data_IF_804624508501
#
_entry.id   IF_804624508501
#
_cell.length_a   1.000
_cell.length_b   1.000
_cell.length_c   1.000
_cell.angle_alpha   90.00
_cell.angle_beta   90.00
_cell.angle_gamma   90.00
#
_symmetry.space_group_name_H-M   'P 1'
#
loop_
_entity.id
_entity.type
_entity.pdbx_description
1 polymer ?
#
# COMPACT_ATOMS: atom_id res chain seq x y z
N UNK A 1 -6.29 1.21 -23.36
CA UNK A 1 -5.71 1.82 -24.79
C UNK A 1 -4.68 2.09 -23.72
N UNK A 2 -3.70 1.74 -23.83
CA UNK A 2 -1.80 1.77 -23.49
C UNK A 2 -1.74 2.74 -24.34
N UNK A 3 -1.66 4.06 -24.17
CA UNK A 3 -1.41 5.47 -25.07
C UNK A 3 -0.38 4.70 -26.41
N UNK A 4 -0.16 4.77 -27.42
CA UNK A 4 0.96 4.89 -28.76
C UNK A 4 1.96 6.27 -28.37
N UNK A 5 1.62 6.74 -27.47
CA UNK A 5 1.97 7.92 -26.84
C UNK A 5 3.29 7.90 -26.53
N UNK A 6 3.33 6.59 -24.87
CA UNK A 6 4.48 6.35 -24.22
C UNK A 6 5.69 5.46 -24.52
N UNK A 7 4.86 4.90 -26.24
CA UNK A 7 6.55 4.06 -26.88
C UNK A 7 7.65 4.77 -27.46
N UNK A 8 7.88 5.64 -27.49
CA UNK A 8 8.86 6.51 -28.13
C UNK A 8 9.32 6.75 -26.54
N UNK A 9 8.79 7.23 -25.69
CA UNK A 9 9.89 7.89 -24.58
C UNK A 9 9.89 5.86 -23.36
N UNK A 10 9.83 5.22 -23.74
CA UNK A 10 10.17 3.99 -23.23
C UNK A 10 10.88 3.33 -23.75
N UNK A 11 11.34 3.16 -24.92
CA UNK A 11 12.42 2.91 -26.25
C UNK A 11 13.58 3.96 -25.90
N UNK A 12 13.47 4.93 -25.35
CA UNK A 12 14.71 5.99 -24.73
C UNK A 12 15.39 5.55 -23.20
N UNK A 13 14.43 4.98 -22.94
CA UNK A 13 14.81 4.67 -21.32
C UNK A 13 15.24 3.17 -21.39
N UNK A 14 15.07 2.38 -22.74
CA UNK A 14 15.63 1.35 -22.93
C UNK A 14 17.32 0.84 -23.52
N UNK A 15 17.06 1.97 -24.41
CA UNK A 15 18.21 2.44 -25.77
C UNK A 15 19.57 1.78 -24.59
N UNK A 16 19.81 2.26 -23.20
CA UNK A 16 21.30 2.09 -23.05
C UNK A 16 21.19 0.92 -22.31
N UNK A 17 20.36 0.15 -21.85
CA UNK A 17 20.17 -1.29 -21.02
C UNK A 17 20.38 -2.24 -22.46
N UNK A 18 19.52 -2.19 -23.85
CA UNK A 18 19.49 -3.15 -24.66
C UNK A 18 20.75 -3.80 -24.78
N UNK A 19 21.90 -3.29 -25.56
CA UNK A 19 22.73 -4.09 -25.51
C UNK A 19 23.44 -4.63 -24.49
N UNK A 20 23.54 -4.47 -22.74
CA UNK A 20 23.71 -5.22 -21.70
C UNK A 20 23.00 -5.95 -21.63
N UNK A 21 21.61 -6.52 -22.33
CA UNK A 21 20.92 -7.04 -21.65
C UNK A 21 20.66 -8.30 -22.69
N UNK A 22 21.29 -7.77 -23.86
CA UNK A 22 21.16 -8.63 -25.16
C UNK A 22 22.43 -9.33 -24.98
N UNK A 23 23.37 -9.27 -24.04
CA UNK A 23 24.83 -10.08 -23.76
C UNK A 23 24.70 -10.73 -22.87
N UNK A 24 23.71 -10.49 -21.94
CA UNK A 24 23.75 -11.31 -20.33
C UNK A 24 22.36 -12.06 -20.27
N UNK A 25 21.51 -11.94 -21.27
CA UNK A 25 20.20 -12.79 -21.52
C UNK A 25 19.86 -13.57 -22.88
N UNK A 26 19.11 -14.76 -22.50
CA UNK A 26 18.71 -15.38 -24.05
C UNK A 26 17.14 -14.85 -24.47
N UNK A 27 17.03 -14.12 -23.38
CA UNK A 27 15.43 -13.39 -24.60
C UNK A 27 15.48 -12.25 -23.80
N UNK A 28 16.36 -11.49 -24.13
CA UNK A 28 16.28 -9.45 -23.77
C UNK A 28 14.39 -8.72 -24.09
N UNK A 29 14.06 -9.23 -24.94
CA UNK A 29 12.67 -8.77 -25.43
C UNK A 29 11.66 -9.17 -24.31
N UNK A 30 11.07 -10.24 -24.09
CA UNK A 30 10.49 -10.77 -23.08
C UNK A 30 10.58 -10.38 -21.42
N UNK A 31 11.97 -10.47 -21.11
CA UNK A 31 12.10 -9.49 -20.03
C UNK A 31 11.91 -8.33 -19.84
N UNK A 32 12.58 -7.45 -21.20
CA UNK A 32 11.74 -5.92 -21.06
C UNK A 32 10.28 -5.81 -21.09
N UNK A 33 9.13 -6.47 -21.97
CA UNK A 33 8.14 -6.31 -21.63
C UNK A 33 7.22 -6.43 -20.23
N UNK A 34 8.22 -7.86 -19.59
CA UNK A 34 8.01 -8.25 -17.90
C UNK A 34 8.43 -6.79 -17.04
N UNK A 35 9.39 -6.13 -17.32
CA UNK A 35 9.90 -5.31 -16.40
C UNK A 35 9.08 -3.61 -16.78
N UNK A 36 8.94 -3.88 -17.92
CA UNK A 36 7.52 -2.70 -18.54
C UNK A 36 6.16 -2.99 -17.41
N UNK A 37 5.85 -4.27 -17.45
CA UNK A 37 4.56 -4.71 -16.79
C UNK A 37 4.85 -4.02 -15.78
N UNK A 38 5.70 -4.57 -14.67
CA UNK A 38 6.33 -4.55 -13.64
C UNK A 38 6.20 -3.01 -12.89
N UNK A 39 6.72 -2.03 -14.21
CA UNK A 39 7.34 -0.52 -13.64
C UNK A 39 5.86 0.44 -14.19
N UNK A 40 5.12 -0.03 -15.02
CA UNK A 40 4.22 0.94 -15.57
C UNK A 40 4.72 2.09 -16.32
N UNK A 41 6.01 1.26 -17.32
CA UNK A 41 6.78 2.18 -17.92
C UNK A 41 7.17 3.29 -17.04
N UNK A 42 7.27 3.83 -15.85
CA UNK A 42 8.04 4.99 -15.22
C UNK A 42 9.70 4.94 -15.12
N UNK A 43 9.95 6.13 -15.53
CA UNK A 43 11.41 5.77 -15.90
C UNK A 43 12.41 5.60 -14.75
N UNK A 44 12.19 6.00 -13.64
CA UNK A 44 12.62 5.58 -12.79
C UNK A 44 12.64 4.17 -11.86
N UNK A 45 11.49 3.82 -12.09
CA UNK A 45 11.79 2.22 -11.63
C UNK A 45 12.01 1.41 -12.46
N UNK A 46 11.83 1.58 -14.09
CA UNK A 46 12.59 1.29 -15.25
C UNK A 46 13.65 0.76 -14.96
N UNK A 47 14.37 1.98 -14.78
CA UNK A 47 16.28 2.28 -14.99
C UNK A 47 16.62 1.00 -13.62
N UNK A 48 16.38 1.25 -12.88
CA UNK A 48 16.59 0.60 -11.47
C UNK A 48 16.40 -0.84 -11.78
N UNK A 49 15.51 -1.36 -11.87
CA UNK A 49 15.40 -2.86 -12.50
C UNK A 49 15.96 -3.31 -13.39
N UNK A 50 16.13 -2.86 -14.49
CA UNK A 50 17.33 -3.11 -15.43
C UNK A 50 18.33 -3.13 -14.86
N UNK A 51 18.75 -2.06 -13.82
CA UNK A 51 20.13 -2.27 -13.20
C UNK A 51 20.45 -3.47 -12.57
N UNK A 52 19.55 -3.79 -11.34
CA UNK A 52 19.31 -5.10 -10.98
C UNK A 52 19.24 -6.26 -11.23
N UNK A 53 18.53 -6.54 -12.70
CA UNK A 53 18.87 -7.40 -13.65
C UNK A 53 19.91 -7.82 -13.93
N UNK A 54 20.53 -6.52 -14.56
CA UNK A 54 22.28 -6.79 -15.10
C UNK A 54 22.91 -7.24 -14.06
N UNK A 55 23.38 -6.63 -12.49
CA UNK A 55 23.67 -7.02 -11.92
C UNK A 55 23.47 -8.48 -10.86
N UNK A 56 22.44 -8.74 -11.51
CA UNK A 56 21.92 -10.21 -11.09
C UNK A 56 22.99 -11.42 -11.82
N UNK A 57 23.86 -12.07 -11.22
CA UNK A 57 24.73 -13.24 -11.63
C UNK A 57 24.09 -14.47 -12.05
N UNK A 58 22.92 -14.41 -11.25
CA UNK A 58 22.03 -15.74 -11.76
C UNK A 58 21.97 -15.91 -13.78
N UNK A 59 22.01 -16.78 -14.48
CA UNK A 59 21.44 -16.72 -15.99
C UNK A 59 20.20 -17.03 -15.37
N UNK A 60 19.37 -16.38 -16.46
CA UNK A 60 17.81 -16.75 -16.39
C UNK A 60 17.28 -17.58 -17.64
N UNK A 61 16.65 -19.02 -16.94
CA UNK A 61 16.26 -20.05 -17.91
C UNK A 61 15.72 -19.24 -18.83
N UNK A 62 15.35 -19.94 -19.72
CA UNK A 62 14.76 -19.42 -20.93
C UNK A 62 13.40 -20.33 -21.01
N UNK A 63 12.33 -19.42 -20.36
CA UNK A 63 10.74 -19.66 -20.22
C UNK A 63 10.52 -19.39 -18.83
N UNK A 64 11.09 -18.71 -17.97
CA UNK A 64 11.76 -19.01 -16.59
C UNK A 64 11.83 -17.36 -16.40
N UNK A 65 11.89 -16.35 -17.49
CA UNK A 65 12.23 -15.02 -17.42
C UNK A 65 11.30 -13.81 -16.05
N UNK A 66 9.87 -14.17 -16.97
CA UNK A 66 9.21 -13.82 -15.88
C UNK A 66 8.72 -14.06 -14.11
N UNK A 67 9.22 -15.16 -14.49
CA UNK A 67 9.01 -15.43 -12.79
C UNK A 67 10.74 -15.14 -12.24
N UNK A 68 11.58 -15.13 -12.68
CA UNK A 68 12.77 -14.65 -12.27
C UNK A 68 12.96 -12.98 -11.92
N UNK A 69 11.87 -12.19 -13.39
CA UNK A 69 11.83 -10.83 -12.69
C UNK A 69 11.16 -10.93 -11.86
N UNK A 70 9.87 -11.17 -11.41
CA UNK A 70 9.45 -11.56 -10.56
C UNK A 70 9.63 -12.00 -8.83
N UNK A 71 11.01 -12.64 -9.04
CA UNK A 71 11.41 -12.49 -7.89
C UNK A 71 12.43 -11.46 -8.02
N UNK A 72 13.03 -10.99 -8.33
CA UNK A 72 14.15 -9.95 -8.32
C UNK A 72 13.21 -8.70 -7.90
N UNK A 73 11.90 -8.63 -8.42
CA UNK A 73 10.77 -7.00 -8.26
C UNK A 73 11.14 -7.23 -6.51
N UNK A 74 10.38 -8.69 -6.21
CA UNK A 74 10.06 -8.46 -4.56
C UNK A 74 10.93 -8.66 -4.09
N UNK A 75 12.49 -9.07 -3.76
CA UNK A 75 13.18 -8.61 -3.31
C UNK A 75 14.06 -7.58 -3.26
N UNK A 76 13.66 -6.38 -3.94
CA UNK A 76 14.01 -5.73 -4.54
C UNK A 76 13.33 -4.44 -4.20
N UNK A 77 12.30 -4.61 -4.20
CA UNK A 77 11.33 -3.14 -4.58
C UNK A 77 9.64 -3.78 -4.05
N UNK A 78 9.82 -4.80 -3.13
CA UNK A 78 8.64 -5.13 -2.58
C UNK A 78 9.11 -5.22 -1.06
N UNK A 79 9.81 -6.87 -0.99
CA UNK A 79 10.57 -6.48 0.47
C UNK A 79 11.27 -5.75 1.28
N UNK A 80 10.60 -5.12 2.42
CA UNK A 80 11.66 -4.13 3.29
C UNK A 80 11.83 -3.03 2.63
N UNK A 81 10.87 -2.54 1.22
CA UNK A 81 10.28 -1.72 0.33
C UNK A 81 11.23 -0.06 0.92
N UNK A 82 11.02 -0.25 2.29
CA UNK A 82 11.70 1.47 3.36
C UNK A 82 12.59 1.45 2.89
N UNK A 83 13.83 0.30 2.93
CA UNK A 83 15.05 0.57 2.87
C UNK A 83 15.82 0.44 1.57
N UNK A 84 14.95 0.08 0.24
CA UNK A 84 15.45 -0.98 -1.18
C UNK A 84 15.50 0.52 -2.31
N UNK A 85 16.07 0.10 -3.35
CA UNK A 85 16.66 0.88 -4.40
C UNK A 85 14.97 2.33 -5.11
N UNK A 86 13.71 1.90 -4.40
CA UNK A 86 12.82 2.64 -4.64
C UNK A 86 12.57 3.37 -3.21
N UNK A 87 13.03 3.21 -2.10
CA UNK A 87 12.26 3.97 -0.56
C UNK A 87 12.21 4.76 -0.75
N UNK A 88 12.93 5.98 -1.15
CA UNK A 88 12.60 7.31 -1.18
C UNK A 88 11.24 7.37 -2.04
N UNK A 89 10.90 7.14 -3.49
CA UNK A 89 10.17 7.31 -4.37
C UNK A 89 8.60 6.90 -3.62
N UNK A 90 8.84 5.57 -2.71
CA UNK A 90 7.53 4.66 -2.00
C UNK A 90 6.91 5.31 -0.62
N UNK A 91 8.52 5.64 -0.21
CA UNK A 91 7.85 6.20 1.14
C UNK A 91 7.11 7.63 0.85
N UNK A 92 7.46 8.49 -0.54
CA UNK A 92 6.58 10.05 -0.82
C UNK A 92 5.44 9.78 -1.23
N UNK A 93 4.96 8.26 -1.88
CA UNK A 93 3.77 8.27 -2.11
C UNK A 93 3.05 7.46 -1.03
N UNK A 94 3.40 6.67 -0.13
CA UNK A 94 3.22 5.86 1.53
C UNK A 94 2.63 7.44 1.68
N UNK A 95 3.68 8.51 2.56
CA UNK A 95 3.23 9.94 3.12
C UNK A 95 1.98 10.89 2.13
N UNK A 96 2.05 10.71 1.12
CA UNK A 96 0.93 10.97 0.24
C UNK A 96 -0.65 10.54 0.29
N UNK A 97 -0.48 8.86 0.00
CA UNK A 97 -1.57 7.65 0.85
C UNK A 97 -1.92 7.89 1.82
N UNK A 98 -0.92 8.37 3.07
CA UNK A 98 -1.43 8.15 4.25
C UNK A 98 -3.14 9.30 4.78
N UNK A 99 -3.03 10.19 4.21
CA UNK A 99 -4.61 11.22 4.30
C UNK A 99 -5.82 10.01 4.35
N UNK A 100 -6.51 10.09 5.13
CA UNK A 100 -7.80 9.09 4.68
C UNK A 100 -8.63 8.71 3.54
N UNK A 101 -8.81 10.47 3.11
CA UNK A 101 -9.50 10.38 1.99
C UNK A 101 -9.04 9.59 0.68
N UNK A 102 -7.46 9.75 0.58
CA UNK A 102 -6.81 9.44 -0.31
C UNK A 102 -6.38 7.72 -0.30
N UNK A 103 -6.70 7.18 1.23
CA UNK A 103 -6.13 5.71 1.10
C UNK A 103 -7.16 5.30 1.02
N UNK A 104 -8.62 5.63 1.53
CA UNK A 104 -10.00 5.31 1.39
C UNK A 104 -10.73 5.10 -0.27
N UNK A 105 -9.89 6.25 -1.22
CA UNK A 105 -10.46 6.54 -2.55
C UNK A 105 -9.01 5.68 -3.04
N UNK A 106 -8.11 5.29 -2.61
CA UNK A 106 -7.34 4.26 -3.29
C UNK A 106 -7.64 2.45 -3.00
N UNK A 107 -8.22 2.19 -1.64
CA UNK A 107 -9.02 0.70 -1.39
C UNK A 107 -10.26 1.01 -2.50
N UNK A 108 -10.47 1.52 -2.90
CA UNK A 108 -11.59 1.78 -3.93
C UNK A 108 -11.38 1.38 -5.42
N UNK A 109 -9.99 1.80 -5.93
CA UNK A 109 -9.28 1.52 -6.75
C UNK A 109 -8.76 0.33 -7.12
N UNK A 110 -8.19 -0.24 -5.57
CA UNK A 110 -7.82 -1.74 -5.84
C UNK A 110 -8.84 -2.86 -5.61
N UNK A 111 -10.23 -2.48 -5.34
CA UNK A 111 -11.14 -3.12 -5.54
C UNK A 111 -11.96 -3.37 -7.00
N UNK A 112 -11.51 -2.59 -7.78
CA UNK A 112 -12.10 -2.20 -8.88
C UNK A 112 -13.45 -1.60 -9.36
N UNK A 113 -13.37 -0.75 -8.45
CA UNK A 113 -14.42 -0.38 -7.91
C UNK A 113 -15.18 1.76 -8.64
N UNK A 114 -13.81 1.66 -9.34
CA UNK A 114 -13.69 3.33 -8.72
C UNK A 114 -13.84 3.86 -10.35
N UNK A 115 -14.93 4.35 -10.70
CA UNK A 115 -15.26 4.91 -12.44
C UNK A 115 -14.36 6.64 -11.91
N UNK A 116 -13.63 6.94 -13.31
CA UNK A 116 -13.24 8.36 -13.50
C UNK A 116 -14.72 9.36 -13.38
N UNK A 117 -14.34 10.19 -11.86
CA UNK A 117 -15.79 11.00 -12.14
C UNK A 117 -15.06 13.08 -11.93
N UNK A 118 -13.64 12.62 -12.27
CA UNK A 118 -12.95 14.36 -12.09
C UNK A 118 -13.12 14.78 -11.32
N UNK A 119 -13.16 14.06 -9.74
CA UNK A 119 -13.59 15.31 -8.35
C UNK A 119 -11.51 15.72 -8.50
N UNK A 120 -11.35 16.48 -7.62
CA UNK A 120 -10.03 16.97 -7.41
C UNK A 120 -9.13 15.97 -6.90
N UNK A 121 -9.97 14.84 -5.95
CA UNK A 121 -8.87 13.98 -5.26
C UNK A 121 -8.46 12.71 -6.24
N UNK A 122 -9.38 12.69 -7.16
CA UNK A 122 -8.64 11.69 -8.70
C UNK A 122 -7.82 12.26 -9.23
N UNK A 123 -8.06 13.80 -9.78
CA UNK A 123 -7.16 14.34 -10.41
C UNK A 123 -5.87 14.35 -9.73
N UNK A 124 -6.22 14.35 -8.62
CA UNK A 124 -4.80 14.72 -7.70
C UNK A 124 -4.05 13.47 -7.42
N UNK A 125 -4.32 12.14 -7.35
CA UNK A 125 -4.01 11.00 -7.42
C UNK A 125 -3.55 10.67 -9.07
N UNK A 126 -4.12 11.28 -9.71
CA UNK A 126 -3.60 10.93 -11.61
C UNK A 126 -2.54 11.78 -11.72
N UNK A 127 -2.61 12.56 -10.81
CA UNK A 127 -0.78 13.77 -11.18
C UNK A 127 0.22 13.70 -9.86
N UNK A 128 -0.08 12.72 -8.95
CA UNK A 128 0.68 11.84 -8.73
C UNK A 128 1.26 10.53 -9.34
N UNK A 129 0.75 10.25 -10.40
CA UNK A 129 1.28 9.01 -10.79
C UNK A 129 0.81 7.36 -10.53
N UNK A 130 0.47 7.59 -9.11
CA UNK A 130 0.18 6.30 -8.27
C UNK A 130 -1.04 5.43 -9.14
N UNK A 131 -1.84 6.37 -9.71
CA UNK A 131 -3.21 5.32 -10.85
C UNK A 131 -3.34 6.17 -11.87
N UNK A 132 -3.57 5.40 -12.76
CA UNK A 132 -4.39 5.77 -14.31
C UNK A 132 -5.65 5.56 -14.60
N UNK A 133 -6.08 6.90 -15.42
CA UNK A 133 -7.26 6.26 -16.03
C UNK A 133 -7.27 5.41 -17.15
N UNK A 134 -7.47 4.16 -17.37
CA UNK A 134 -7.83 3.03 -17.81
C UNK A 134 -9.04 2.77 -18.84
N UNK A 135 -9.95 3.67 -19.45
CA UNK A 135 -10.74 3.82 -20.18
C UNK A 135 -12.27 4.37 -19.51
N UNK A 136 -11.72 4.86 -18.42
CA UNK A 136 -12.91 5.85 -17.66
C UNK A 136 -13.00 5.07 -16.28
N UNK A 137 -12.33 3.79 -15.87
CA UNK A 137 -11.72 3.13 -14.63
C UNK A 137 -10.49 3.83 -14.37
N UNK A 138 -10.38 4.32 -12.71
CA UNK A 138 -9.23 4.48 -12.42
C UNK A 138 -8.40 2.78 -12.01
N UNK A 139 -7.24 2.96 -12.01
CA UNK A 139 -6.47 2.04 -11.59
C UNK A 139 -5.23 2.08 -11.12
N UNK A 140 -4.65 1.14 -10.05
CA UNK A 140 -2.99 1.91 -10.25
C UNK A 140 -2.23 1.39 -11.61
N UNK A 141 -0.96 1.97 -11.33
CA UNK A 141 -0.38 2.12 -12.14
C UNK A 141 0.76 1.30 -12.41
N UNK A 142 0.93 0.82 -11.87
CA UNK A 142 2.12 -0.32 -12.15
C UNK A 142 1.55 -1.27 -10.87
N UNK A 143 2.02 -2.31 -11.14
CA UNK A 143 2.02 -3.49 -10.75
C UNK A 143 3.28 -3.90 -9.42
N UNK A 144 4.42 -2.69 -9.33
CA UNK A 144 4.97 -2.09 -7.99
C UNK A 144 4.33 -1.70 -6.67
N UNK A 145 3.76 -1.13 -7.04
CA UNK A 145 2.30 -0.16 -6.43
C UNK A 145 1.87 -1.20 -5.42
N UNK A 146 0.92 -1.79 -6.50
CA UNK A 146 0.15 -2.74 -6.33
C UNK A 146 0.36 -4.24 -5.07
N UNK A 147 1.66 -4.38 -5.09
CA UNK A 147 2.38 -4.97 -4.58
C UNK A 147 2.65 -4.99 -2.93
N UNK A 148 3.46 -3.58 -2.97
CA UNK A 148 3.85 -2.62 -2.07
C UNK A 148 2.35 -2.09 -1.09
N UNK A 149 1.72 -1.20 -1.67
CA UNK A 149 0.44 -1.19 -1.21
C UNK A 149 -0.41 -1.59 -1.69
N UNK A 150 -0.41 -2.82 -0.75
CA UNK A 150 -1.71 -3.95 -1.22
C UNK A 150 -3.14 -3.75 -0.19
N UNK A 151 -4.34 -4.24 -0.92
CA UNK A 151 -5.00 -4.44 0.45
C UNK A 151 -5.04 -4.48 1.87
N UNK A 152 -3.87 -5.77 2.47
CA UNK A 152 -3.57 -5.84 4.04
C UNK A 152 -2.84 -4.39 4.12
N UNK A 153 -1.93 -3.77 3.40
CA UNK A 153 -1.22 -2.37 3.93
C UNK A 153 -2.69 -1.58 4.37
N UNK A 154 -3.13 -1.73 3.32
CA UNK A 154 -4.38 -0.49 2.89
C UNK A 154 -5.25 -0.67 4.48
N UNK A 155 -5.28 -2.13 4.98
CA UNK A 155 -6.53 -2.09 5.60
C UNK A 155 -5.05 -1.39 7.11
N UNK A 156 -4.70 -2.28 7.43
CA UNK A 156 -3.36 -1.39 8.52
C UNK A 156 -3.48 -0.48 8.51
N UNK A 157 -2.91 0.57 7.52
CA UNK A 157 -3.07 1.95 8.17
C UNK A 157 -4.57 2.52 7.93
N UNK A 158 -5.90 2.25 7.57
CA UNK A 158 -6.64 2.75 7.87
C UNK A 158 -7.31 2.14 9.57
N UNK A 159 -6.97 0.99 9.62
CA UNK A 159 -7.22 0.70 11.30
C UNK A 159 -6.18 1.73 12.24
N UNK A 160 -5.00 1.87 11.87
CA UNK A 160 -4.32 2.77 12.34
C UNK A 160 -4.98 4.29 12.87
N UNK A 161 -5.36 4.71 11.42
CA UNK A 161 -5.97 5.61 11.97
C UNK A 161 -7.40 5.82 12.85
N UNK A 162 -8.37 5.13 12.78
CA UNK A 162 -9.37 4.57 13.57
C UNK A 162 -8.84 4.82 14.88
N UNK A 163 -7.64 3.74 15.15
CA UNK A 163 -7.23 3.40 16.56
C UNK A 163 -6.73 4.69 17.44
N UNK A 164 -6.12 5.80 16.42
CA UNK A 164 -5.54 6.87 17.16
C UNK A 164 -6.70 7.70 17.21
N UNK A 165 -8.02 7.68 16.34
CA UNK A 165 -9.13 9.17 16.80
C UNK A 165 -9.71 8.18 18.04
N UNK A 166 -10.02 7.00 18.18
CA UNK A 166 -10.22 5.91 19.58
C UNK A 166 -9.63 6.32 20.79
N UNK A 167 -8.41 6.35 20.76
CA UNK A 167 -7.40 7.02 21.63
C UNK A 167 -7.76 8.75 22.06
N UNK A 168 -7.45 9.29 20.71
CA UNK A 168 -7.68 10.84 20.99
C UNK A 168 -9.20 11.14 22.02
N UNK A 169 -10.00 10.56 21.30
CA UNK A 169 -11.13 10.68 22.01
C UNK A 169 -11.30 10.29 23.32
N UNK A 170 -11.06 9.22 23.98
CA UNK A 170 -10.79 8.61 25.15
C UNK A 170 -10.33 9.74 26.19
N UNK A 171 -9.17 10.25 25.58
CA UNK A 171 -8.54 10.88 26.57
C UNK A 171 -9.04 12.46 26.51
N UNK A 172 -9.76 13.09 25.86
CA UNK A 172 -10.71 13.94 25.84
C UNK A 172 -12.21 13.62 26.35
N UNK A 173 -12.34 12.84 26.53
CA UNK A 173 -13.74 12.47 27.12
C UNK A 173 -14.00 11.97 28.76
N UNK A 174 -13.05 12.21 29.58
CA UNK A 174 -12.65 11.95 31.31
C UNK A 174 -13.55 13.40 31.44
N UNK A 175 -14.10 14.26 30.58
CA UNK A 175 -14.91 15.78 30.73
C UNK A 175 -16.44 15.63 29.90
N UNK A 176 -16.16 14.73 28.66
CA UNK A 176 -17.08 15.67 28.07
C UNK A 176 -18.05 14.57 28.10
N UNK A 177 -19.98 15.29 28.07
CA UNK A 177 -20.58 14.67 27.35
C UNK A 177 -20.84 13.62 26.33
N UNK A 178 -21.67 13.04 25.97
CA UNK A 178 -22.13 11.79 25.62
C UNK A 178 -22.64 12.24 23.65
N UNK A 179 -23.69 13.45 23.95
CA UNK A 179 -23.84 14.31 22.83
C UNK A 179 -22.99 15.09 22.01
N UNK A 180 -21.65 15.69 22.48
CA UNK A 180 -20.33 16.45 22.00
C UNK A 180 -19.34 15.24 21.85
N UNK A 181 -19.48 14.24 22.00
CA UNK A 181 -18.73 13.00 21.62
C UNK A 181 -19.23 12.38 20.56
N UNK A 182 -20.93 12.51 20.53
CA UNK A 182 -21.69 11.69 18.87
C UNK A 182 -21.20 13.03 17.80
N UNK A 183 -21.32 14.04 18.13
CA UNK A 183 -20.80 15.52 17.38
C UNK A 183 -19.13 15.54 16.51
N UNK A 184 -18.91 15.24 17.46
CA UNK A 184 -16.89 15.41 17.18
C UNK A 184 -16.54 14.22 16.34
N UNK A 185 -16.87 12.50 16.58
CA UNK A 185 -16.61 11.46 16.26
C UNK A 185 -17.84 10.63 15.99
N UNK A 186 -18.46 11.24 14.22
CA UNK A 186 -19.61 10.14 14.06
C UNK A 186 -19.52 8.55 13.53
N UNK A 187 -17.91 8.55 13.92
CA UNK A 187 -17.84 7.00 12.96
C UNK A 187 -17.13 5.59 14.37
N UNK A 188 -16.97 6.75 15.73
CA UNK A 188 -16.63 5.87 16.84
C UNK A 188 -17.65 4.54 17.07
N UNK A 189 -16.70 3.12 17.09
CA UNK A 189 -17.61 2.04 17.12
C UNK A 189 -18.46 1.78 18.44
N UNK A 190 -19.44 1.70 18.79
CA UNK A 190 -20.28 2.54 20.07
C UNK A 190 -19.96 1.09 20.59
N UNK A 191 -18.74 0.64 21.71
CA UNK A 191 -18.81 -0.64 22.50
C UNK A 191 -19.45 0.16 23.59
N UNK A 192 -20.44 -0.72 23.96
CA UNK A 192 -21.50 0.05 25.27
C UNK A 192 -20.32 0.00 26.56
N UNK A 193 -20.15 1.05 26.98
CA UNK A 193 -19.83 0.96 28.60
C UNK A 193 -20.80 0.08 29.08
N UNK A 194 -20.31 -0.78 30.00
CA UNK A 194 -21.18 -1.38 30.90
C UNK A 194 -20.36 -0.49 32.39
N UNK A 195 -21.14 -0.09 32.50
CA UNK A 195 -21.55 0.82 34.06
C UNK A 195 -22.22 0.09 34.83
N UNK A 196 -21.36 0.07 36.31
CA UNK A 196 -21.89 -0.69 37.44
C UNK A 196 -21.90 -2.24 37.80
N UNK A 197 -21.34 -2.98 38.66
CA UNK A 197 -21.81 -3.51 39.58
C UNK A 197 -20.48 -2.67 41.04
N UNK A 198 -20.92 -2.15 41.61
CA UNK A 198 -20.51 -1.57 42.74
C UNK A 198 -21.87 -1.54 43.69
N UNK A 199 -21.57 -2.81 44.71
CA UNK A 199 -22.78 -3.02 46.01
C UNK A 199 -22.29 -4.23 46.92
N UNK A 200 -22.66 -2.73 47.88
CA UNK A 200 -21.61 -3.79 49.48
C UNK A 200 -22.53 -5.11 50.17
N UNK A 201 -21.32 -5.56 50.91
CA UNK A 201 -22.18 -6.55 52.48
C UNK A 201 -22.37 -7.41 52.21
N UNK A 202 -21.98 -8.55 52.59
CA UNK A 202 -21.77 -9.41 53.68
C UNK A 202 -20.82 -10.48 54.20
N UNK A 203 -20.55 -9.55 55.98
CA UNK A 203 -19.75 -10.61 56.53
C UNK A 203 -20.97 -11.58 57.19
N UNK A 204 -20.73 -12.66 58.20
CA UNK A 204 -19.64 -13.64 58.57
C UNK A 204 -19.92 -15.05 58.81
N UNK A 205 -18.79 -16.03 58.65
CA UNK A 205 -19.16 -16.95 59.74
C UNK A 205 -17.74 -17.51 60.26
N UNK A 206 -17.29 -17.43 61.67
CA UNK A 206 -16.58 -18.41 62.14
C UNK A 206 -16.30 -20.14 61.82
N UNK A 207 -15.26 -20.51 61.63
CA UNK A 207 -14.67 -21.80 61.35
C UNK A 207 -13.85 -22.01 62.63
N UNK A 208 -14.08 -22.41 63.18
CA UNK A 208 -13.52 -23.75 64.47
C UNK A 208 -13.14 -24.58 63.82
N UNK A 209 -12.05 -24.95 63.74
CA UNK A 209 -11.96 -26.36 63.57
C UNK A 209 -9.75 -26.67 64.11
N UNK A 210 -9.99 -27.22 65.89
CA UNK A 210 -9.09 -28.15 66.55
C UNK A 210 -8.32 -28.54 65.86
N UNK A 211 -7.22 -28.73 66.18
CA UNK A 211 -5.90 -29.79 66.23
C UNK A 211 -4.91 -29.60 66.92
N UNK A 212 -5.25 -29.98 68.30
CA UNK A 212 -4.78 -31.18 69.25
C UNK A 212 -6.09 -31.62 70.02
#
# INVERSE_FOLDING_TARGET
>A
MTSEQDKPEVAKILEPFKPALAEHLSNPDVVLDEVLAWTGSQPFLTQKLCQVILDSKSPIPVGEEALKVEELVKTHFVENWETQEAAELLQDIRSFLLEEQFLRLYQKILQGVMIANDSWEQKVLLNSGVVINQGGNLKVSNRIYEAVFNPSWVAQELAQLTSTDFWLASELTTDATDEAIAIAFPNLPITPVTQDQDLTTDEPKHRDLTTD
#
